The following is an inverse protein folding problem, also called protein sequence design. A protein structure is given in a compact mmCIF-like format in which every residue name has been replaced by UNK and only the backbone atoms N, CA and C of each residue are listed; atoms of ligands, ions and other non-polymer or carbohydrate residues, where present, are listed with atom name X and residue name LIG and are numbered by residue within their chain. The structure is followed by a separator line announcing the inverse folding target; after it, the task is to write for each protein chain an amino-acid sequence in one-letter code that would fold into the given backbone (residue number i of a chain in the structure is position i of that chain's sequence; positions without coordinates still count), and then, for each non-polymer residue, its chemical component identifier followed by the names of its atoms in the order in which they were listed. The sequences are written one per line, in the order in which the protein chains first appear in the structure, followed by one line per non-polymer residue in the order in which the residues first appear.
data_IF_847758625684
#
_entry.id   IF_847758625684
#
_cell.length_a   1.000
_cell.length_b   1.000
_cell.length_c   1.000
_cell.angle_alpha   90.00
_cell.angle_beta   90.00
_cell.angle_gamma   90.00
#
_symmetry.space_group_name_H-M   'P 1'
#
loop_
_entity.id
_entity.type
_entity.pdbx_description
1 polymer ?
#
# COMPACT_ATOMS: atom_id res chain seq x y z
N UNK A 1 0.67 11.94 15.79
CA UNK A 1 1.60 12.82 15.40
C UNK A 1 2.09 12.15 13.89
N UNK A 2 2.33 12.90 12.91
CA UNK A 2 1.84 12.34 11.44
C UNK A 2 3.56 12.14 11.88
N UNK A 3 4.76 11.09 11.15
CA UNK A 3 5.72 11.08 11.52
C UNK A 3 6.63 11.31 10.39
N UNK A 4 7.73 12.26 10.56
CA UNK A 4 8.98 12.75 9.62
C UNK A 4 9.33 11.87 8.49
N UNK A 5 9.14 12.56 7.22
CA UNK A 5 9.44 11.53 6.37
C UNK A 5 7.93 10.48 5.69
N UNK A 6 6.93 10.85 6.10
CA UNK A 6 5.57 10.64 5.38
C UNK A 6 5.00 11.32 4.56
N UNK A 7 4.83 10.34 3.23
CA UNK A 7 3.82 11.44 2.04
C UNK A 7 2.81 11.01 2.07
N UNK A 8 2.17 12.11 1.55
CA UNK A 8 0.66 11.99 1.56
C UNK A 8 0.73 11.62 -0.46
N UNK A 9 -0.22 10.80 -1.00
CA UNK A 9 -0.43 11.02 -2.88
C UNK A 9 -1.49 10.55 -2.74
N UNK A 10 -2.16 11.13 -4.10
CA UNK A 10 -3.50 10.81 -4.33
C UNK A 10 -3.37 10.30 -5.82
N UNK A 11 -4.14 9.52 -6.65
CA UNK A 11 -4.21 8.63 -7.37
C UNK A 11 -5.08 7.51 -7.84
N UNK A 12 -4.67 6.99 -8.64
CA UNK A 12 -5.32 5.69 -9.00
C UNK A 12 -4.55 4.32 -9.06
N UNK A 13 -5.59 3.04 -7.89
CA UNK A 13 -4.84 2.20 -7.92
C UNK A 13 -4.75 1.38 -8.66
N UNK A 14 -4.20 0.90 -9.59
CA UNK A 14 -3.68 -0.30 -10.66
C UNK A 14 -3.37 -1.72 -9.82
N UNK A 15 -4.67 -3.02 -10.54
CA UNK A 15 -4.02 -4.13 -10.38
C UNK A 15 -4.22 -4.45 -8.53
N UNK A 16 -4.82 -4.17 -8.25
CA UNK A 16 -4.99 -4.46 -6.39
C UNK A 16 -4.85 -5.99 -6.07
N UNK A 17 -3.84 -6.08 -5.25
CA UNK A 17 -3.56 -7.73 -4.80
C UNK A 17 -3.54 -8.11 -3.55
N UNK A 18 -4.18 -9.04 -2.80
CA UNK A 18 -3.81 -9.07 -1.27
C UNK A 18 -2.89 -10.48 -1.20
N UNK A 19 -1.95 -10.48 -0.49
CA UNK A 19 -0.75 -11.56 -0.42
C UNK A 19 -1.22 -12.05 0.63
N UNK A 20 -1.10 -13.48 1.37
CA UNK A 20 -1.34 -13.36 2.72
C UNK A 20 -0.01 -13.72 2.71
N UNK A 21 0.50 -13.69 4.43
CA UNK A 21 1.32 -14.26 5.00
C UNK A 21 1.88 -15.56 4.57
N UNK A 22 3.62 -15.37 3.94
CA UNK A 22 3.96 -16.54 3.10
C UNK A 22 3.98 -16.48 1.69
N UNK A 23 2.59 -15.64 1.27
CA UNK A 23 2.38 -15.80 -0.11
C UNK A 23 3.60 -14.83 -0.52
N UNK A 24 3.67 -15.47 -2.14
CA UNK A 24 4.64 -14.60 -3.20
C UNK A 24 5.24 -15.95 -3.97
N UNK A 25 6.17 -15.16 -4.77
CA UNK A 25 7.11 -16.26 -5.56
C UNK A 25 8.92 -16.10 -4.98
N UNK A 26 8.77 -17.71 -4.52
CA UNK A 26 10.24 -17.93 -4.19
C UNK A 26 11.03 -17.61 -5.79
N UNK A 27 11.99 -16.96 -4.74
CA UNK A 27 13.27 -15.80 -5.86
C UNK A 27 12.83 -14.25 -6.50
N UNK A 28 11.90 -14.34 -6.34
CA UNK A 28 11.41 -12.82 -6.87
C UNK A 28 12.17 -11.57 -6.10
N UNK A 29 13.26 -10.98 -7.04
CA UNK A 29 13.37 -9.68 -6.24
C UNK A 29 12.48 -8.43 -6.49
N UNK A 30 11.91 -8.47 -6.59
CA UNK A 30 10.04 -7.65 -7.38
C UNK A 30 9.52 -7.66 -5.61
N UNK A 31 9.16 -6.73 -5.00
CA UNK A 31 8.87 -6.68 -3.51
C UNK A 31 7.58 -6.78 -3.41
N UNK A 32 6.50 -6.49 -4.82
CA UNK A 32 5.43 -6.74 -5.54
C UNK A 32 5.31 -8.62 -5.27
N UNK A 33 6.35 -9.12 -5.52
CA UNK A 33 6.30 -10.76 -5.55
C UNK A 33 7.15 -11.42 -4.43
N UNK A 34 7.78 -10.77 -3.45
CA UNK A 34 8.70 -10.97 -2.45
C UNK A 34 8.03 -11.69 -1.85
N UNK A 35 7.99 -13.11 -0.76
CA UNK A 35 7.80 -13.44 0.23
C UNK A 35 8.29 -12.82 1.45
N UNK A 36 6.94 -12.68 2.34
CA UNK A 36 6.54 -11.71 3.23
C UNK A 36 6.28 -12.39 4.54
N UNK A 37 6.96 -11.95 6.12
CA UNK A 37 6.00 -12.84 7.08
C UNK A 37 4.63 -12.90 7.56
N UNK A 38 4.35 -11.69 6.90
CA UNK A 38 2.46 -10.87 7.07
C UNK A 38 2.12 -10.84 5.70
N UNK A 39 0.55 -10.45 5.86
CA UNK A 39 -0.15 -10.20 5.00
C UNK A 39 -0.36 -8.95 4.75
N UNK A 40 -0.33 -8.75 2.95
CA UNK A 40 -0.49 -7.14 2.41
C UNK A 40 -1.02 -6.79 1.43
N UNK A 41 -1.92 -5.81 1.20
CA UNK A 41 -2.66 -5.52 -0.04
C UNK A 41 -1.60 -4.68 -0.89
N UNK A 42 -1.19 -4.94 -1.96
CA UNK A 42 -0.42 -4.57 -3.01
C UNK A 42 -0.83 -4.11 -4.29
N UNK A 43 -0.50 -2.76 -4.50
CA UNK A 43 -1.27 -2.19 -6.23
C UNK A 43 -0.30 -1.14 -6.76
N UNK A 44 -0.52 -1.04 -7.64
CA UNK A 44 0.35 -0.12 -8.40
C UNK A 44 -0.54 1.38 -8.23
N UNK A 45 0.14 2.61 -7.70
CA UNK A 45 -0.14 3.85 -8.04
C UNK A 45 -0.06 4.75 -8.96
N UNK A 46 -0.93 4.85 -9.93
CA UNK A 46 -0.49 6.05 -11.29
C UNK A 46 -1.29 7.40 -10.38
N UNK A 47 -0.24 8.56 -10.52
CA UNK A 47 -0.63 10.05 -9.95
C UNK A 47 0.49 10.60 -10.71
N UNK A 48 0.35 11.54 -9.79
CA UNK A 48 1.85 13.15 -10.15
C UNK A 48 3.15 12.02 -9.50
N UNK A 49 3.22 10.97 -8.83
CA UNK A 49 4.48 10.04 -8.56
C UNK A 49 3.83 8.66 -8.82
N UNK A 50 4.23 7.52 -9.46
CA UNK A 50 3.84 6.82 -9.67
C UNK A 50 4.51 5.56 -8.38
N UNK A 51 3.64 5.06 -7.76
CA UNK A 51 4.65 3.80 -6.83
C UNK A 51 3.99 2.96 -6.69
N UNK A 52 5.21 1.75 -6.54
CA UNK A 52 3.96 0.32 -5.77
C UNK A 52 4.19 0.75 -4.30
N UNK A 53 2.64 0.50 -3.96
CA UNK A 53 1.87 0.47 -2.48
C UNK A 53 2.29 -0.85 -1.99
N UNK A 54 2.23 -0.74 -0.48
CA UNK A 54 2.26 -1.89 0.30
C UNK A 54 1.64 -1.59 0.87
N UNK A 55 0.58 -2.05 1.34
CA UNK A 55 0.11 -1.61 3.08
C UNK A 55 -0.33 -3.13 3.24
N UNK A 56 0.31 -3.38 4.81
CA UNK A 56 0.26 -4.65 5.78
C UNK A 56 -0.83 -4.72 6.02
N UNK A 57 -1.69 -6.01 6.34
CA UNK A 57 -2.60 -6.00 6.73
C UNK A 57 -3.14 -7.68 7.33
N UNK A 58 -3.30 -7.78 8.40
CA UNK A 58 -3.37 -8.97 9.38
C UNK A 58 -4.49 -9.90 8.72
N UNK A 59 -5.90 -9.77 7.40
CA UNK A 59 -6.50 -9.93 6.98
C UNK A 59 -6.96 -8.78 6.23
N UNK A 60 -7.61 -9.15 4.30
CA UNK A 60 -8.43 -8.46 4.06
C UNK A 60 -9.74 -8.90 3.13
N UNK A 61 -10.99 -8.35 4.83
CA UNK A 61 -12.21 -9.01 4.67
C UNK A 61 -12.85 -8.75 2.97
N UNK A 62 -12.59 -7.79 2.17
CA UNK A 62 -13.34 -7.55 0.84
C UNK A 62 -12.13 -7.48 -0.23
N UNK A 63 -12.51 -7.73 -1.50
CA UNK A 63 -11.64 -7.35 -2.69
C UNK A 63 -11.08 -5.84 -2.83
N UNK A 64 -10.04 -5.16 -3.09
CA UNK A 64 -9.88 -3.85 -2.94
C UNK A 64 -10.06 -3.28 -4.31
N UNK A 65 -11.43 -3.06 -5.13
CA UNK A 65 -11.72 -2.65 -6.11
C UNK A 65 -10.23 -2.21 -7.08
N UNK A 66 -10.06 -2.28 -8.42
CA UNK A 66 -9.39 -2.26 -9.38
C UNK A 66 -9.65 -0.59 -9.91
N UNK A 67 -8.98 0.06 -10.05
CA UNK A 67 -9.35 1.77 -10.82
C UNK A 67 -9.75 2.57 -9.77
N UNK A 68 -9.71 2.33 -8.33
CA UNK A 68 -10.21 2.87 -7.53
C UNK A 68 -9.39 4.25 -7.34
N UNK A 69 -9.74 5.50 -7.43
CA UNK A 69 -9.47 6.81 -6.61
C UNK A 69 -9.27 6.58 -5.43
N UNK A 70 -7.88 6.61 -4.52
CA UNK A 70 -7.25 6.44 -3.81
C UNK A 70 -6.27 7.89 -3.38
N UNK A 71 -6.48 7.87 -1.97
CA UNK A 71 -5.55 8.85 -0.64
C UNK A 71 -4.85 7.57 0.07
N UNK A 72 -3.24 7.66 -0.28
CA UNK A 72 -2.49 6.90 0.34
C UNK A 72 -1.37 7.65 1.28
N UNK A 73 -1.07 7.49 2.20
CA UNK A 73 -0.37 8.05 3.48
C UNK A 73 0.83 6.93 3.81
N UNK A 74 2.14 7.09 3.55
CA UNK A 74 3.19 6.03 3.52
C UNK A 74 4.66 6.68 3.74
N UNK A 75 5.74 6.30 3.70
CA UNK A 75 6.92 6.33 3.59
C UNK A 75 7.74 5.74 2.47
N UNK A 76 8.72 6.28 1.82
CA UNK A 76 9.66 5.22 1.09
C UNK A 76 10.88 4.77 1.46
N UNK A 77 11.51 3.72 1.62
CA UNK A 77 12.38 3.11 2.54
C UNK A 77 13.78 3.58 1.73
N UNK A 78 14.95 3.99 2.21
CA UNK A 78 16.21 3.55 1.76
C UNK A 78 16.30 2.47 0.93
N UNK A 79 16.70 2.76 -0.48
CA UNK A 79 16.70 1.58 -1.60
C UNK A 79 16.06 1.27 -2.20
N UNK A 80 14.56 1.38 -1.61
CA UNK A 80 13.41 0.91 -2.17
C UNK A 80 12.60 2.14 -2.87
N UNK A 81 12.84 3.04 -3.82
CA UNK A 81 12.78 4.03 -4.13
C UNK A 81 11.22 4.11 -5.13
N UNK A 82 11.10 2.94 -5.42
CA UNK A 82 9.67 2.76 -6.15
C UNK A 82 8.49 2.14 -5.40
N UNK A 83 8.87 1.73 -4.41
CA UNK A 83 7.88 1.67 -3.17
C UNK A 83 7.68 2.64 -1.89
N UNK A 84 5.76 2.05 -1.79
CA UNK A 84 5.58 2.76 -0.56
C UNK A 84 4.77 2.31 0.30
N UNK A 85 5.67 1.69 1.69
CA UNK A 85 4.89 1.14 2.70
C UNK A 85 3.93 2.49 3.04
N UNK A 86 2.36 2.00 3.24
CA UNK A 86 1.48 2.36 3.63
C UNK A 86 1.37 2.30 5.09
N UNK A 87 1.13 3.56 5.61
CA UNK A 87 0.03 3.08 6.97
C UNK A 87 -0.95 3.61 6.54
N UNK A 88 -1.75 4.46 5.57
CA UNK A 88 -2.80 3.87 5.39
C UNK A 88 -3.23 4.42 3.87
N UNK A 89 -4.65 3.96 2.90
CA UNK A 89 -5.14 3.82 2.00
C UNK A 89 -6.71 4.38 2.37
N UNK A 90 -6.66 5.29 1.58
CA UNK A 90 -8.34 5.49 1.69
C UNK A 90 -8.57 5.33 0.34
N UNK A 91 -9.90 4.90 0.31
CA UNK A 91 -10.69 5.15 -1.10
C UNK A 91 -11.87 6.23 -0.94
N UNK A 92 -11.27 7.29 -2.52
CA UNK A 92 -12.15 8.21 -2.28
C UNK A 92 -13.22 7.77 -3.83
N UNK A 93 -14.47 8.94 -4.06
CA UNK A 93 -14.84 8.77 -4.96
C UNK A 93 -14.85 10.05 -5.60
N UNK A 94 -15.47 10.37 -6.89
CA UNK A 94 -15.21 11.17 -7.94
C UNK A 94 -15.71 12.69 -7.21
N UNK A 95 -16.87 12.79 -5.86
CA UNK A 95 -16.58 14.01 -5.66
C UNK A 95 -15.26 14.14 -4.29
N UNK A 96 -14.50 13.58 -4.15
CA UNK A 96 -13.58 13.24 -3.07
C UNK A 96 -13.64 12.78 -1.61
N UNK A 97 -15.00 12.48 -1.72
CA UNK A 97 -15.61 11.85 -0.57
C UNK A 97 -15.32 10.76 -0.42
N UNK A 98 -14.29 9.99 1.10
CA UNK A 98 -14.21 9.12 1.74
C UNK A 98 -15.16 7.97 1.75
N UNK A 99 -14.49 6.91 0.78
CA UNK A 99 -15.63 5.72 1.35
C UNK A 99 -15.36 4.55 2.34
N UNK A 100 -13.80 4.56 2.27
CA UNK A 100 -13.28 3.25 2.87
C UNK A 100 -11.88 3.63 3.31
N UNK A 101 -11.50 3.36 4.30
CA UNK A 101 -10.19 3.52 4.84
C UNK A 101 -9.50 2.30 5.30
N UNK A 102 -8.33 2.29 4.67
CA UNK A 102 -8.16 0.81 5.42
C UNK A 102 -6.05 1.57 6.22
N UNK A 103 -6.27 0.99 7.32
CA UNK A 103 -4.91 1.16 8.14
C UNK A 103 -4.23 -0.39 7.83
N UNK A 104 -2.80 0.41 8.27
CA UNK A 104 -1.75 -1.00 8.62
C UNK A 104 -2.14 -1.66 9.86
N UNK A 105 -2.28 -2.62 9.43
CA UNK A 105 -3.05 -3.46 10.74
C UNK A 105 -1.56 -4.60 11.13
N UNK A 106 -1.11 -5.23 10.32
CA UNK A 106 -0.20 -5.88 10.63
C UNK A 106 1.03 -4.99 12.01
N UNK A 107 1.72 -6.45 12.41
CA UNK A 107 2.19 -5.89 13.80
C UNK A 107 3.63 -5.74 13.33
N UNK A 108 3.59 -4.62 12.45
CA UNK A 108 5.07 -4.69 12.39
C UNK A 108 5.02 -2.50 12.14
N UNK A 109 5.48 -1.84 13.12
CA UNK A 109 5.55 -0.36 12.98
C UNK A 109 6.39 0.17 11.71
N UNK A 110 5.36 1.21 11.49
CA UNK A 110 5.82 2.07 9.88
C UNK A 110 7.03 2.71 10.47
N UNK A 111 7.85 2.32 10.01
CA UNK A 111 9.69 3.14 9.88
C UNK A 111 9.85 4.24 8.82
N UNK A 112 9.26 5.63 9.40
CA UNK A 112 10.18 6.26 8.26
C UNK A 112 11.57 6.66 8.18
N UNK A 113 11.78 7.23 7.30
CA UNK A 113 13.49 7.58 7.37
C UNK A 113 13.54 8.95 7.77
#
# INVERSE_FOLDING_TARGET
GIPEGLLTLQGRALYPRYLEAGAGRPSSTAPLSAVQPYGRLVFFLIGERNYVVRLPLDGLRAAFPHGSDVVVAGCVQPGEREFLDAQLVARVDTSGQVRAVLWRSADLPLQCP
#
